data_IF_984723340481
#
_entry.id   IF_984723340481
#
_cell.length_a   1.000
_cell.length_b   1.000
_cell.length_c   1.000
_cell.angle_alpha   90.00
_cell.angle_beta   90.00
_cell.angle_gamma   90.00
#
_symmetry.space_group_name_H-M   'P 1'
#
loop_
_entity.id
_entity.type
_entity.pdbx_description
1 polymer ?
#
# COMPACT_ATOMS: atom_id res chain seq x y z
N UNK A 1 -28.10 -7.34 -18.40
CA UNK A 1 -26.91 -6.47 -17.74
C UNK A 1 -25.79 -6.91 -17.33
N UNK A 2 -24.91 -7.52 -18.03
CA UNK A 2 -23.32 -7.68 -17.21
C UNK A 2 -23.17 -7.01 -16.64
N UNK A 3 -22.90 -7.13 -15.52
CA UNK A 3 -22.24 -7.09 -13.94
C UNK A 3 -20.86 -6.83 -14.08
N UNK A 4 -20.34 -5.66 -15.17
CA UNK A 4 -18.79 -6.46 -14.72
C UNK A 4 -18.39 -6.52 -14.09
N UNK A 5 -17.13 -7.12 -13.64
CA UNK A 5 -16.69 -7.38 -11.96
C UNK A 5 -14.92 -6.50 -12.16
N UNK A 6 -15.08 -5.46 -11.41
CA UNK A 6 -13.59 -4.86 -11.26
C UNK A 6 -13.04 -5.71 -11.58
N UNK A 7 -12.60 -7.12 -10.93
CA UNK A 7 -11.48 -8.10 -10.73
C UNK A 7 -11.16 -7.85 -11.92
N UNK A 8 -11.70 -8.65 -12.64
CA UNK A 8 -12.39 -8.47 -14.14
C UNK A 8 -11.40 -7.67 -15.13
N UNK A 9 -10.90 -6.17 -14.63
CA UNK A 9 -10.78 -5.54 -15.36
C UNK A 9 -9.02 -5.11 -15.93
N UNK A 10 -8.09 -4.18 -16.29
CA UNK A 10 -7.21 -4.07 -15.83
C UNK A 10 -7.01 -3.32 -15.17
N UNK A 11 -5.32 -3.75 -14.87
CA UNK A 11 -4.54 -3.30 -13.64
C UNK A 11 -5.19 -1.87 -13.00
N UNK A 12 -4.79 -0.58 -14.09
CA UNK A 12 -5.44 0.69 -14.15
C UNK A 12 -6.81 0.60 -14.13
N UNK A 13 -7.50 0.24 -14.74
CA UNK A 13 -8.87 0.63 -14.17
C UNK A 13 -9.87 0.00 -12.78
N UNK A 14 -8.90 -1.15 -12.30
CA UNK A 14 -8.90 -1.54 -10.78
C UNK A 14 -8.03 -0.26 -9.86
N UNK A 15 -7.25 0.34 -10.18
CA UNK A 15 -6.60 1.07 -9.79
C UNK A 15 -6.89 2.57 -9.89
N UNK A 16 -7.32 2.70 -10.45
CA UNK A 16 -8.83 4.17 -10.59
C UNK A 16 -9.68 4.07 -9.85
N UNK A 17 -10.35 2.54 -9.84
CA UNK A 17 -11.66 2.35 -8.88
C UNK A 17 -11.18 2.54 -7.22
N UNK A 18 -10.07 1.79 -6.84
CA UNK A 18 -9.19 2.12 -5.74
C UNK A 18 -9.15 3.43 -4.97
N UNK A 19 -8.68 4.13 -6.51
CA UNK A 19 -8.41 5.87 -5.39
C UNK A 19 -9.87 6.57 -6.07
N UNK A 20 -10.89 6.58 -6.59
CA UNK A 20 -12.04 6.66 -6.51
C UNK A 20 -12.80 6.30 -4.76
N UNK A 21 -12.81 5.14 -4.32
CA UNK A 21 -13.51 4.47 -3.25
C UNK A 21 -12.11 5.14 -2.04
N UNK A 22 -11.19 5.60 -2.06
CA UNK A 22 -10.51 5.99 -0.87
C UNK A 22 -10.63 7.50 -1.22
N UNK A 23 -10.71 8.86 -2.49
CA UNK A 23 -11.98 9.66 -2.28
C UNK A 23 -13.10 10.02 -1.70
N UNK A 24 -13.52 8.71 -1.79
CA UNK A 24 -15.37 8.83 -1.13
C UNK A 24 -15.17 8.16 0.40
N UNK A 25 -14.32 8.07 0.53
CA UNK A 25 -14.28 7.31 2.19
C UNK A 25 -13.22 8.46 2.91
N UNK A 26 -12.32 9.55 2.37
CA UNK A 26 -11.23 10.29 2.73
C UNK A 26 -11.75 11.82 2.59
N UNK A 27 -12.70 11.88 1.59
CA UNK A 27 -13.33 13.69 0.86
C UNK A 27 -11.82 13.96 0.38
N UNK A 28 -10.51 13.22 -0.33
CA UNK A 28 -9.88 13.91 -0.82
C UNK A 28 -8.58 12.44 -1.30
N UNK A 29 -9.07 12.28 -2.74
CA UNK A 29 -8.20 11.64 -3.77
C UNK A 29 -6.89 11.66 -3.17
N UNK A 30 -5.97 10.28 -3.12
CA UNK A 30 -4.49 10.44 -3.39
C UNK A 30 -4.00 11.02 -4.54
N UNK A 31 -2.75 11.74 -4.49
CA UNK A 31 -2.46 11.93 -5.87
C UNK A 31 -1.73 10.79 -6.77
N UNK A 32 -1.01 9.33 -5.76
CA UNK A 32 -0.27 8.59 -6.84
C UNK A 32 -0.04 7.57 -5.62
N UNK A 33 0.36 6.70 -6.39
CA UNK A 33 1.10 5.39 -5.37
C UNK A 33 2.00 5.73 -4.00
N UNK A 34 2.39 6.77 -3.79
CA UNK A 34 3.28 6.74 -2.85
C UNK A 34 1.95 7.15 -1.79
N UNK A 35 1.12 8.00 -2.33
CA UNK A 35 0.13 8.94 -1.17
C UNK A 35 -0.87 7.33 -0.73
N UNK A 36 -1.20 6.83 -1.52
CA UNK A 36 -1.57 5.56 -0.88
C UNK A 36 -0.90 4.74 -0.17
N UNK A 37 0.20 4.13 -0.60
CA UNK A 37 1.33 3.82 0.51
C UNK A 37 1.09 4.39 1.70
N UNK A 38 1.66 5.99 1.66
CA UNK A 38 1.68 6.89 2.73
C UNK A 38 0.20 6.27 3.98
N UNK A 39 -0.99 6.38 3.24
CA UNK A 39 -1.74 5.84 3.98
C UNK A 39 -2.02 4.75 4.54
N UNK A 40 -1.52 3.37 3.67
CA UNK A 40 -1.61 1.96 4.53
C UNK A 40 -0.47 1.92 5.58
N UNK A 41 0.34 3.34 5.10
CA UNK A 41 1.24 3.33 6.85
C UNK A 41 1.15 3.75 7.53
N UNK A 42 0.16 4.61 7.57
CA UNK A 42 -1.01 5.17 8.87
C UNK A 42 -1.47 4.18 9.03
N UNK A 43 -2.22 3.57 8.55
CA UNK A 43 -3.02 2.44 9.01
C UNK A 43 -2.35 1.38 9.80
N UNK A 44 -1.12 0.83 9.72
CA UNK A 44 -0.32 -0.17 10.05
C UNK A 44 0.25 0.14 10.83
N UNK A 45 0.67 2.00 11.56
CA UNK A 45 1.41 2.34 12.53
C UNK A 45 -0.23 2.24 13.67
N UNK A 46 -1.06 1.96 13.02
CA UNK A 46 -2.69 2.03 14.15
C UNK A 46 -2.35 2.65 15.60
N UNK A 47 -2.03 4.34 15.05
CA UNK A 47 -1.76 5.31 16.15
C UNK A 47 -2.93 6.59 15.80
N UNK A 48 -3.33 6.10 15.27
CA UNK A 48 -4.51 7.08 14.36
C UNK A 48 -4.07 8.26 13.52
N UNK A 49 -5.12 9.70 13.43
CA UNK A 49 -4.14 10.73 12.53
C UNK A 49 -3.16 11.43 13.88
N UNK A 50 -2.36 11.89 13.52
CA UNK A 50 -1.04 12.49 13.83
C UNK A 50 -0.34 13.37 13.02
N UNK A 51 0.08 14.42 13.15
CA UNK A 51 1.18 15.32 12.42
C UNK A 51 2.91 14.81 12.33
N UNK A 52 3.17 13.98 10.84
CA UNK A 52 4.21 13.21 10.97
C UNK A 52 5.30 14.26 10.03
N UNK A 53 6.61 14.33 10.46
CA UNK A 53 7.65 14.81 10.28
C UNK A 53 7.58 14.13 8.30
N UNK A 54 8.67 14.86 7.54
CA UNK A 54 8.80 14.48 6.29
C UNK A 54 9.66 13.43 6.19
N UNK A 55 10.23 12.83 7.60
CA UNK A 55 11.10 11.77 7.59
C UNK A 55 10.05 10.68 8.00
N UNK A 56 9.71 10.82 9.03
CA UNK A 56 8.54 9.97 9.05
C UNK A 56 7.40 9.65 8.20
N UNK A 57 7.00 10.76 7.37
CA UNK A 57 6.51 10.14 5.85
C UNK A 57 6.73 9.16 5.31
N UNK A 58 7.99 9.14 5.05
CA UNK A 58 9.20 7.99 4.45
C UNK A 58 8.97 6.90 4.62
N UNK A 59 9.09 6.97 6.18
CA UNK A 59 9.19 5.83 6.90
C UNK A 59 7.59 5.18 6.91
N UNK A 60 6.47 5.59 7.28
CA UNK A 60 5.47 4.99 6.95
C UNK A 60 5.53 4.48 5.31
N UNK A 61 5.70 5.12 4.30
CA UNK A 61 5.48 4.79 2.60
C UNK A 61 6.47 3.72 2.68
N UNK A 62 7.97 3.13 3.51
CA UNK A 62 8.22 2.13 3.10
C UNK A 62 7.34 0.96 4.31
N UNK A 63 6.73 1.12 5.61
CA UNK A 63 5.94 0.00 6.20
C UNK A 63 4.72 0.12 4.95
N UNK A 64 4.09 0.94 4.33
CA UNK A 64 3.57 0.25 3.07
C UNK A 64 4.18 -0.65 2.71
N UNK A 65 4.68 0.24 1.71
CA UNK A 65 5.92 -1.25 0.39
C UNK A 65 5.52 -2.54 1.45
N UNK A 66 6.46 -2.46 2.42
CA UNK A 66 6.78 -4.10 3.36
C UNK A 66 5.34 -4.79 3.26
N UNK A 67 3.99 -3.67 3.94
CA UNK A 67 3.08 -4.25 4.41
C UNK A 67 2.57 -5.09 2.92
N UNK A 68 2.27 -4.34 2.00
CA UNK A 68 1.70 -4.67 0.97
C UNK A 68 2.48 -5.90 0.39
N UNK A 69 3.73 -5.64 0.11
CA UNK A 69 4.52 -6.88 -0.18
C UNK A 69 4.91 -7.96 0.65
N UNK A 70 4.38 -7.62 2.22
CA UNK A 70 4.17 -9.28 3.07
C UNK A 70 3.49 -10.04 2.18
N UNK A 71 2.25 -9.53 1.76
CA UNK A 71 1.38 -10.55 1.46
C UNK A 71 1.30 -11.70 0.38
N UNK A 72 2.64 -11.61 -0.34
CA UNK A 72 3.34 -12.43 -1.43
C UNK A 72 4.57 -12.65 -0.65
N UNK A 73 4.91 -12.88 0.71
CA UNK A 73 6.08 -13.28 1.46
C UNK A 73 7.57 -12.32 1.11
N UNK A 74 7.38 -11.40 0.49
CA UNK A 74 8.62 -10.85 -0.23
C UNK A 74 9.04 -10.29 1.28
N UNK A 75 8.35 -9.54 2.16
CA UNK A 75 8.72 -9.16 3.51
C UNK A 75 7.53 -9.76 4.72
N UNK A 76 8.28 -10.11 5.49
CA UNK A 76 7.85 -10.66 6.68
C UNK A 76 8.02 -9.76 8.15
N UNK A 77 6.84 -9.83 8.65
CA UNK A 77 6.70 -8.81 9.72
C UNK A 77 7.96 -9.43 11.14
N UNK A 78 8.94 -8.80 11.35
CA UNK A 78 9.44 -8.97 12.89
C UNK A 78 9.29 -8.28 13.94
N UNK A 79 8.68 -7.07 14.38
CA UNK A 79 8.33 -6.74 15.51
C UNK A 79 7.59 -5.36 15.61
N UNK A 80 7.79 -4.98 16.56
CA UNK A 80 7.31 -3.37 16.75
C UNK A 80 8.37 -2.90 18.08
N UNK A 81 8.99 -2.04 17.58
CA UNK A 81 9.76 -1.09 18.22
C UNK A 81 8.94 -0.35 19.61
N UNK A 82 9.81 0.18 20.34
CA UNK A 82 9.52 0.97 21.28
C UNK A 82 8.96 2.10 21.17
N UNK A 83 8.22 2.72 20.12
CA UNK A 83 7.98 3.93 19.53
C UNK A 83 6.38 3.11 19.17
N UNK A 84 6.10 1.65 18.70
CA UNK A 84 5.58 1.29 18.21
C UNK A 84 4.94 1.23 16.60
N UNK A 85 6.29 1.09 16.26
CA UNK A 85 6.50 0.80 14.14
C UNK A 85 7.02 -0.19 14.16
N UNK A 86 6.15 -0.77 13.48
CA UNK A 86 6.39 -2.03 12.78
C UNK A 86 7.40 -2.08 11.87
N UNK A 87 8.45 -3.09 12.30
CA UNK A 87 9.39 -3.46 11.50
C UNK A 87 9.00 -4.54 10.34
N UNK A 88 9.88 -4.87 9.68
CA UNK A 88 9.85 -5.73 8.08
C UNK A 88 11.11 -6.22 8.30
N UNK A 89 11.69 -7.48 7.96
CA UNK A 89 13.11 -8.45 7.54
C UNK A 89 12.90 -8.91 5.71
N UNK A 90 13.37 -8.21 5.22
CA UNK A 90 13.20 -9.41 3.65
C UNK A 90 13.68 -10.83 3.82
N UNK A 91 12.81 -11.27 3.40
CA UNK A 91 12.57 -12.89 3.40
C UNK A 91 12.85 -13.61 2.21
N UNK A 92 12.73 -12.56 1.04
CA UNK A 92 13.11 -13.17 -0.36
C UNK A 92 13.46 -12.11 -1.40
N UNK A 93 14.21 -12.08 -2.17
CA UNK A 93 14.50 -11.20 -3.13
C UNK A 93 13.54 -10.84 -3.92
N UNK A 94 13.31 -9.57 -3.92
CA UNK A 94 12.60 -8.74 -4.99
C UNK A 94 12.25 -9.02 -6.60
N UNK A 95 12.03 -9.22 -7.47
CA UNK A 95 11.80 -9.38 -8.65
C UNK A 95 12.47 -8.23 -9.35
N UNK A 96 13.37 -8.24 -10.12
CA UNK A 96 14.58 -7.69 -11.22
C UNK A 96 13.25 -6.74 -12.09
N UNK A 97 13.29 -5.93 -12.46
CA UNK A 97 12.66 -4.98 -13.77
C UNK A 97 12.84 -4.01 -13.77
N UNK A 98 12.27 -2.90 -14.64
CA UNK A 98 12.55 -1.59 -14.43
C UNK A 98 11.38 -0.98 -13.85
N UNK A 99 11.35 0.19 -13.13
CA UNK A 99 10.45 1.33 -12.57
C UNK A 99 8.73 0.78 -12.66
N UNK A 100 8.67 0.82 -13.87
CA UNK A 100 7.00 0.34 -14.76
C UNK A 100 6.59 -1.24 -13.70
N UNK A 101 7.73 -1.98 -13.91
CA UNK A 101 7.27 -3.07 -13.44
C UNK A 101 7.36 -2.94 -11.67
N UNK A 102 7.70 -2.60 -11.13
CA UNK A 102 7.94 -2.37 -9.46
C UNK A 102 6.92 -1.39 -9.60
N UNK A 103 6.75 -0.82 -10.11
CA UNK A 103 5.18 0.25 -9.66
C UNK A 103 4.27 -0.86 -10.30
N UNK A 104 4.04 -1.50 -11.06
CA UNK A 104 3.00 -2.37 -11.36
C UNK A 104 2.43 -3.34 -10.44
N UNK A 105 3.59 -4.09 -9.80
CA UNK A 105 3.73 -4.94 -8.81
C UNK A 105 3.08 -4.30 -7.27
N UNK A 106 3.69 -3.48 -7.02
CA UNK A 106 3.19 -2.43 -5.83
C UNK A 106 1.19 -2.13 -6.10
N UNK A 107 0.69 -1.44 -7.11
CA UNK A 107 -0.24 -1.21 -7.66
C UNK A 107 -0.80 -2.64 -7.43
N UNK A 108 -0.81 -3.79 -7.72
CA UNK A 108 -1.15 -5.13 -7.45
C UNK A 108 -1.39 -5.07 -6.12
N UNK A 109 -0.15 -5.50 -5.42
CA UNK A 109 -0.14 -5.87 -4.17
C UNK A 109 -1.33 -4.88 -3.23
N UNK A 110 -1.57 -3.33 -3.53
CA UNK A 110 -1.80 -2.54 -3.02
C UNK A 110 -3.32 -2.29 -2.81
N UNK A 111 -4.40 -3.07 -4.18
CA UNK A 111 -5.23 -3.15 -4.44
C UNK A 111 -5.28 -4.74 -3.53
N UNK A 112 -4.78 -5.46 -3.57
CA UNK A 112 -4.97 -6.44 -2.57
C UNK A 112 -5.25 -6.32 -1.42
N UNK A 113 -4.33 -5.73 -0.57
CA UNK A 113 -4.86 -5.18 0.23
C UNK A 113 -5.94 -4.29 0.95
N UNK A 114 -6.30 -3.61 -0.27
CA UNK A 114 -7.78 -2.96 0.39
C UNK A 114 -8.95 -4.20 0.06
N UNK A 115 -8.45 -5.43 -0.38
CA UNK A 115 -9.60 -6.52 -0.79
C UNK A 115 -9.85 -7.11 0.65
N UNK A 116 -8.58 -7.55 1.06
CA UNK A 116 -8.83 -7.93 2.39
C UNK A 116 -9.53 -7.16 3.43
N UNK A 117 -9.52 -6.11 3.05
CA UNK A 117 -10.37 -4.95 4.16
C UNK A 117 -11.83 -5.43 4.66
#
# INVERSE_FOLDING_TARGET
MSTLNIEDQPLEAQWEHLLQTLEELLGKRPSDLNGVLFLIGVQELGQGAKRFTKEQKQDLMHIGICKVLSLSSYYQFEKRDKDGWPHYILNRALPQGGIDKQEALLKMHVIEYFRGM
#
